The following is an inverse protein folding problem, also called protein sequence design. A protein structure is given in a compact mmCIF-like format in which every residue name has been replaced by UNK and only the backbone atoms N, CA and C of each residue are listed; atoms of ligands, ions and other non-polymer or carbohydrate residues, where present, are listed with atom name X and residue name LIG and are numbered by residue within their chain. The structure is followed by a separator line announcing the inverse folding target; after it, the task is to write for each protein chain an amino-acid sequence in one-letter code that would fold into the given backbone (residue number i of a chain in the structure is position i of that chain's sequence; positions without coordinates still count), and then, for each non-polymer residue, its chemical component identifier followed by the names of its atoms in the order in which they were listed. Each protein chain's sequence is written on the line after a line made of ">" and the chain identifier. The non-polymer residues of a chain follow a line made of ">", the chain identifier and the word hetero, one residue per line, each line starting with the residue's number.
data_IF_024108249896
#
_entry.id   IF_024108249896
#
_cell.length_a   1.000
_cell.length_b   1.000
_cell.length_c   1.000
_cell.angle_alpha   90.00
_cell.angle_beta   90.00
_cell.angle_gamma   90.00
#
_symmetry.space_group_name_H-M   'P 1'
#
loop_
_entity.id
_entity.type
_entity.pdbx_description
1 polymer ?
#
# COMPACT_ATOMS: atom_id res chain seq x y z
N UNK A 1 -0.84 14.58 -0.94
CA UNK A 1 -0.09 13.93 -1.19
C UNK A 1 -0.81 13.69 -2.87
N UNK A 2 -0.03 13.25 -3.57
CA UNK A 2 -0.77 13.09 -5.15
C UNK A 2 -0.43 12.04 -5.76
N UNK A 3 -0.78 11.09 -6.37
CA UNK A 3 -0.72 9.98 -6.73
C UNK A 3 -1.28 10.37 -8.82
N UNK A 4 -0.67 9.03 -9.41
CA UNK A 4 -0.31 9.34 -10.33
C UNK A 4 -1.18 7.84 -11.35
N UNK A 5 -2.42 7.86 -11.81
CA UNK A 5 -2.70 7.08 -12.17
C UNK A 5 -1.80 6.33 -13.70
N UNK A 6 -1.84 4.96 -13.40
CA UNK A 6 -0.70 4.37 -14.80
C UNK A 6 -1.70 3.14 -15.61
N UNK A 7 -3.32 3.49 -15.12
CA UNK A 7 -3.95 2.81 -16.26
C UNK A 7 -4.27 1.05 -15.23
N UNK A 8 -5.15 0.58 -15.95
CA UNK A 8 -5.77 -0.74 -15.37
C UNK A 8 -4.56 -1.92 -15.63
N UNK A 9 -4.34 -2.54 -15.26
CA UNK A 9 -3.34 -3.94 -14.64
C UNK A 9 -4.62 -5.00 -13.76
N UNK A 10 -4.69 -6.44 -14.56
CA UNK A 10 -5.48 -7.35 -14.26
C UNK A 10 -6.34 -6.47 -13.70
N UNK A 11 -6.75 -6.81 -12.34
CA UNK A 11 -8.14 -6.56 -11.49
C UNK A 11 -8.03 -5.54 -10.75
N UNK A 12 -7.34 -4.20 -11.34
CA UNK A 12 -7.39 -3.02 -10.51
C UNK A 12 -6.57 -2.12 -11.18
N UNK A 13 -6.60 -0.51 -10.53
CA UNK A 13 -5.96 0.23 -11.21
C UNK A 13 -4.75 0.07 -10.59
N UNK A 14 -3.20 1.04 -11.88
CA UNK A 14 -2.37 1.16 -10.83
C UNK A 14 -1.82 2.43 -10.39
N UNK A 15 -0.68 2.79 -9.63
CA UNK A 15 -1.10 4.55 -8.95
C UNK A 15 0.36 4.27 -8.39
N UNK A 16 1.33 5.02 -9.12
CA UNK A 16 2.40 5.75 -8.73
C UNK A 16 2.25 7.15 -7.69
N UNK A 17 3.08 7.56 -6.61
CA UNK A 17 2.96 8.74 -5.71
C UNK A 17 3.81 8.76 -4.57
N UNK A 18 4.13 9.85 -4.46
CA UNK A 18 5.02 10.07 -3.18
C UNK A 18 4.25 10.64 -1.48
N UNK A 19 4.61 9.71 -0.59
CA UNK A 19 4.10 10.01 0.67
C UNK A 19 5.23 10.23 1.85
N UNK A 20 5.17 11.61 2.18
CA UNK A 20 6.45 11.59 3.71
C UNK A 20 7.46 11.02 3.41
N UNK A 21 8.54 11.77 1.67
CA UNK A 21 9.29 11.06 0.97
C UNK A 21 9.38 9.80 0.76
N UNK A 22 8.47 8.92 1.04
CA UNK A 22 8.33 7.32 0.66
C UNK A 22 8.65 7.67 -0.90
N UNK A 23 8.32 6.46 -1.86
CA UNK A 23 7.74 6.26 -2.70
C UNK A 23 6.73 5.36 -3.07
N UNK A 24 5.36 4.95 -3.62
CA UNK A 24 4.90 3.83 -3.52
C UNK A 24 4.51 3.51 -5.01
N UNK A 25 4.23 2.08 -5.03
CA UNK A 25 3.59 1.66 -6.03
C UNK A 25 2.35 1.06 -5.60
N UNK A 26 1.01 1.18 -6.09
CA UNK A 26 -0.29 1.10 -5.26
C UNK A 26 -1.22 -0.01 -6.41
N UNK A 27 -1.75 -1.05 -6.19
CA UNK A 27 -2.87 -1.44 -6.94
C UNK A 27 -4.33 -1.95 -6.17
N UNK A 28 -5.48 -0.80 -6.67
CA UNK A 28 -6.77 -0.30 -6.20
C UNK A 28 -7.57 -1.33 -7.26
N UNK A 29 -8.42 -1.83 -6.53
CA UNK A 29 -9.26 -3.07 -7.13
C UNK A 29 -10.64 -1.82 -7.04
N UNK A 30 -11.58 -2.06 -8.00
CA UNK A 30 -12.70 -1.10 -8.16
C UNK A 30 -13.76 -1.03 -6.84
N UNK A 31 -13.70 -2.41 -6.07
CA UNK A 31 -14.32 -2.43 -5.11
C UNK A 31 -14.01 -3.02 -3.64
N UNK A 32 -14.09 -3.07 -2.34
CA UNK A 32 -13.36 -3.49 -1.44
C UNK A 32 -13.70 -5.12 -1.70
N UNK A 33 -12.22 -5.57 -1.08
CA UNK A 33 -11.77 -7.32 -0.84
C UNK A 33 -11.31 -7.66 0.51
N UNK A 34 -11.65 -8.72 0.49
CA UNK A 34 -11.09 -9.56 2.00
C UNK A 34 -9.33 -9.59 1.91
N UNK A 35 -8.81 -9.22 0.10
CA UNK A 35 -7.37 -9.61 -0.11
C UNK A 35 -6.89 -7.85 -0.05
N UNK A 36 -7.60 -6.57 0.18
CA UNK A 36 -7.38 -5.40 0.89
C UNK A 36 -6.39 -5.26 2.11
N UNK A 37 -5.76 -4.13 2.04
CA UNK A 37 -5.28 -3.80 3.13
C UNK A 37 -7.07 -3.12 4.06
N UNK A 38 -6.80 -3.80 5.52
CA UNK A 38 -8.01 -3.31 5.98
C UNK A 38 -9.54 -3.34 5.21
N UNK A 39 -9.49 -5.08 4.61
CA UNK A 39 -10.61 -5.23 4.00
C UNK A 39 -10.84 -4.04 2.58
N UNK A 40 -9.77 -3.10 2.67
CA UNK A 40 -10.04 -1.65 1.17
C UNK A 40 -9.96 -2.44 0.10
N UNK A 41 -9.92 -1.34 -0.74
CA UNK A 41 -9.80 -1.87 -2.10
C UNK A 41 -7.82 -1.94 -2.56
N UNK A 42 -6.94 -1.40 -1.87
CA UNK A 42 -5.38 -1.65 -1.96
C UNK A 42 -5.32 -2.91 -2.15
N UNK A 43 -5.25 -4.03 -3.00
CA UNK A 43 -4.81 -5.06 -2.86
C UNK A 43 -3.10 -5.21 -3.25
N UNK A 44 -2.76 -4.22 -3.63
CA UNK A 44 -0.91 -4.55 -3.71
C UNK A 44 -0.55 -2.93 -3.20
N UNK A 45 0.61 -2.93 -2.13
CA UNK A 45 0.69 -1.71 -2.07
C UNK A 45 3.11 -2.18 -2.16
N UNK A 46 3.72 -1.47 -2.79
CA UNK A 46 5.08 -1.53 -2.42
C UNK A 46 5.26 -0.12 -2.36
N UNK A 47 6.46 -0.10 -0.70
CA UNK A 47 6.68 1.08 -0.01
C UNK A 47 8.51 1.38 -0.71
N UNK A 48 8.79 2.18 -1.27
CA UNK A 48 10.63 2.66 -1.16
C UNK A 48 11.31 3.41 -0.30
N UNK A 49 11.94 3.92 -0.14
CA UNK A 49 13.00 4.59 0.50
C UNK A 49 12.58 5.97 -0.34
N UNK A 50 12.65 5.85 -1.63
CA UNK A 50 12.35 7.00 -2.98
C UNK A 50 11.97 6.58 -3.75
N UNK A 51 12.54 7.51 -4.94
CA UNK A 51 12.08 6.87 -6.32
C UNK A 51 13.34 6.45 -7.05
N UNK A 52 14.70 6.94 -6.42
CA UNK A 52 15.39 6.01 -7.09
C UNK A 52 16.12 4.86 -6.51
N UNK A 53 15.25 4.51 -5.58
CA UNK A 53 15.03 2.97 -4.83
C UNK A 53 14.77 1.79 -6.49
N UNK A 54 15.95 1.04 -6.39
CA UNK A 54 15.72 -0.57 -7.29
C UNK A 54 14.26 -1.39 -6.83
N UNK A 55 14.25 -2.46 -7.70
CA UNK A 55 13.34 -3.25 -7.21
C UNK A 55 13.74 -4.03 -5.76
N UNK A 56 14.71 -4.24 -5.37
CA UNK A 56 15.61 -4.95 -4.54
C UNK A 56 15.60 -4.20 -3.26
N UNK A 57 15.55 -2.69 -3.38
CA UNK A 57 15.25 -2.11 -1.91
C UNK A 57 14.12 -1.77 -1.14
N UNK A 58 12.96 -2.71 -1.86
CA UNK A 58 11.56 -2.26 -0.82
C UNK A 58 11.58 -2.57 0.30
N UNK A 59 10.94 -1.64 0.83
CA UNK A 59 11.15 -1.50 2.58
C UNK A 59 9.78 -2.37 3.55
N UNK A 60 8.59 -2.39 2.58
CA UNK A 60 7.83 -3.24 2.54
C UNK A 60 7.15 -3.53 1.15
N UNK A 61 6.46 -4.78 1.31
CA UNK A 61 5.71 -5.57 0.14
C UNK A 61 3.97 -6.19 0.43
N UNK A 62 3.54 -5.47 0.70
CA UNK A 62 2.05 -5.99 0.54
C UNK A 62 1.62 -6.55 -1.23
N UNK A 63 1.37 -7.81 -1.03
CA UNK A 63 0.32 -8.93 -2.66
C UNK A 63 -0.54 -9.77 -1.74
N UNK A 64 -1.73 -8.97 -1.97
CA UNK A 64 -2.71 -9.75 -0.71
C UNK A 64 -2.12 -10.19 0.18
N UNK A 65 -1.50 -9.63 1.30
CA UNK A 65 -0.88 -10.19 2.60
C UNK A 65 0.55 -9.38 2.55
N UNK A 66 1.01 -9.58 3.54
CA UNK A 66 1.87 -8.63 3.74
C UNK A 66 3.28 -9.70 4.15
N UNK A 67 4.41 -9.34 2.70
CA UNK A 67 5.57 -10.20 2.72
C UNK A 67 6.27 -10.15 3.56
N UNK A 68 6.63 -11.06 4.52
CA UNK A 68 7.43 -11.29 5.98
C UNK A 68 6.60 -10.44 7.01
N UNK A 69 5.67 -10.86 6.97
CA UNK A 69 4.61 -9.83 8.20
C UNK A 69 4.44 -8.45 8.05
N UNK A 70 3.70 -7.25 8.89
CA UNK A 70 3.04 -6.49 8.75
C UNK A 70 4.98 -5.56 9.42
N UNK A 71 4.41 -4.21 8.53
CA UNK A 71 5.90 -3.51 9.42
C UNK A 71 5.33 -2.82 10.41
N UNK A 72 6.81 -2.93 11.46
CA UNK A 72 6.80 -2.62 12.52
C UNK A 72 7.23 -1.24 12.73
N UNK A 73 7.63 -0.60 11.95
CA UNK A 73 8.45 0.76 11.87
C UNK A 73 7.20 1.76 12.07
N UNK A 74 6.92 2.90 12.97
CA UNK A 74 5.80 3.59 13.13
C UNK A 74 5.86 4.63 11.44
N UNK A 75 6.97 4.93 11.15
CA UNK A 75 7.42 5.49 9.85
C UNK A 75 6.14 5.27 8.80
N UNK A 76 6.48 4.05 8.69
CA UNK A 76 6.22 3.32 7.75
C UNK A 76 4.79 2.90 7.83
N UNK A 77 3.79 2.43 9.32
CA UNK A 77 2.99 2.27 9.17
C UNK A 77 2.68 3.94 8.77
N UNK A 78 2.74 4.83 9.27
CA UNK A 78 1.66 6.08 8.99
C UNK A 78 1.64 6.30 7.72
N UNK A 79 2.51 5.80 6.98
CA UNK A 79 2.56 6.61 5.43
C UNK A 79 1.83 5.13 4.80
N UNK A 80 1.36 4.17 5.35
CA UNK A 80 0.61 3.03 5.13
C UNK A 80 -0.63 3.98 5.15
N UNK A 81 -1.42 3.78 6.46
CA UNK A 81 -2.33 4.60 7.07
C UNK A 81 -2.72 5.57 6.02
N UNK A 82 -2.22 6.70 5.88
CA UNK A 82 -2.53 7.90 4.82
C UNK A 82 -2.76 7.38 3.56
N UNK A 83 -1.98 6.63 3.09
CA UNK A 83 -2.30 6.00 1.63
C UNK A 83 -3.63 5.00 1.91
N UNK A 84 -4.12 4.64 2.54
CA UNK A 84 -5.58 3.72 3.00
C UNK A 84 -6.33 4.89 2.89
N UNK A 85 -6.13 5.60 3.76
CA UNK A 85 -6.87 6.49 3.99
C UNK A 85 -7.24 7.42 2.71
N UNK A 86 -5.94 7.76 1.92
CA UNK A 86 -6.39 8.51 1.06
C UNK A 86 -7.43 7.73 0.03
N UNK A 87 -7.09 6.24 -0.29
CA UNK A 87 -8.08 5.64 -1.48
C UNK A 87 -8.83 5.07 -0.49
N UNK A 88 -9.15 4.56 0.61
CA UNK A 88 -10.15 3.88 0.81
C UNK A 88 -11.16 4.56 1.82
N UNK A 89 -10.51 5.72 2.53
CA UNK A 89 -11.33 6.48 3.82
C UNK A 89 -11.60 5.29 4.98
N UNK A 90 -10.67 4.87 4.97
CA UNK A 90 -10.37 3.72 6.47
C UNK A 90 -9.36 3.60 7.31
N UNK A 91 -9.37 3.61 7.93
CA UNK A 91 -8.18 3.25 9.31
C UNK A 91 -7.79 1.64 9.45
N UNK A 92 -6.24 1.46 9.34
CA UNK A 92 -6.05 0.05 10.00
C UNK A 92 -6.06 -0.21 11.15
N UNK A 93 -6.66 -1.40 11.22
CA UNK A 93 -5.86 -1.98 12.46
C UNK A 93 -5.15 -3.18 12.46
N UNK A 94 -4.27 -2.79 13.08
CA UNK A 94 -2.66 -3.29 13.16
C UNK A 94 -2.87 -4.69 13.79
N UNK A 95 -3.67 -4.96 14.71
CA UNK A 95 -3.50 -6.13 15.70
C UNK A 95 -4.53 -7.29 14.30
N UNK A 96 -5.76 -6.58 13.41
CA UNK A 96 -5.84 -7.64 12.75
C UNK A 96 -4.99 -8.08 11.16
N UNK A 97 -4.19 -6.83 11.09
CA UNK A 97 -3.25 -7.17 10.35
C UNK A 97 -2.08 -8.47 10.41
N UNK A 98 -1.75 -7.68 11.65
CA UNK A 98 -0.23 -8.41 12.17
C UNK A 98 -1.06 -10.63 12.10
N UNK A 99 -2.52 -10.90 12.00
CA UNK A 99 -3.15 -12.10 12.18
C UNK A 99 -3.40 -12.91 11.05
N UNK A 100 -3.02 -11.72 9.75
CA UNK A 100 -3.43 -12.68 8.19
C UNK A 100 -2.50 -13.35 7.64
#
# INVERSE_FOLDING_TARGET
>A
MRFVDKGSWYMGKRFLGEVDGYYLEVQVFSEPSHYGIAQGRISRLIVYPDRSAQFNRKLVNYDRGWDGGPPTDSRIRDVIEKTVQYFDRKSIDWSFEARR
#
